data_IF_022518325375
#
_entry.id   IF_022518325375
#
_cell.length_a   1.000
_cell.length_b   1.000
_cell.length_c   1.000
_cell.angle_alpha   90.00
_cell.angle_beta   90.00
_cell.angle_gamma   90.00
#
_symmetry.space_group_name_H-M   'P 1'
#
loop_
_entity.id
_entity.type
_entity.pdbx_description
1 polymer ?
#
# COMPACT_ATOMS: atom_id res chain seq x y z
N UNK A 1 -26.60 -2.06 19.19
CA UNK A 1 -25.12 -2.36 19.30
C UNK A 1 -25.18 -2.86 17.59
N UNK A 2 -24.81 -1.86 16.81
CA UNK A 2 -24.96 -2.43 14.92
C UNK A 2 -23.61 -3.22 14.95
N UNK A 3 -24.65 -4.59 14.08
CA UNK A 3 -23.64 -5.87 13.95
C UNK A 3 -22.81 -5.37 12.91
N UNK A 4 -21.37 -5.67 12.39
CA UNK A 4 -20.37 -5.52 12.15
C UNK A 4 -21.08 -5.86 10.32
N UNK A 5 -20.72 -5.31 9.44
CA UNK A 5 -20.79 -5.64 7.73
C UNK A 5 -19.41 -6.19 7.36
N UNK A 6 -19.60 -7.35 6.72
CA UNK A 6 -18.58 -7.93 5.85
C UNK A 6 -19.01 -7.75 4.48
N UNK A 7 -17.78 -7.23 4.00
CA UNK A 7 -17.60 -7.60 2.61
C UNK A 7 -16.31 -8.67 1.86
N UNK A 8 -16.90 -9.23 0.71
CA UNK A 8 -16.31 -10.28 0.09
C UNK A 8 -15.02 -8.85 -1.19
N UNK A 9 -14.23 -9.77 -1.22
CA UNK A 9 -12.98 -9.49 -2.18
C UNK A 9 -13.86 -8.96 -3.60
N UNK A 10 -14.90 -9.22 -4.00
CA UNK A 10 -15.51 -8.58 -5.34
C UNK A 10 -16.27 -7.15 -4.78
N UNK A 11 -16.98 -7.62 -3.90
CA UNK A 11 -17.62 -6.10 -3.68
C UNK A 11 -16.58 -4.89 -3.18
N UNK A 12 -15.74 -5.14 -2.64
CA UNK A 12 -14.87 -4.14 -2.76
C UNK A 12 -13.94 -3.91 -3.92
N UNK A 13 -13.49 -5.26 -5.09
CA UNK A 13 -13.38 -4.78 -6.24
C UNK A 13 -14.21 -3.44 -7.41
N UNK A 14 -15.18 -3.84 -6.74
CA UNK A 14 -16.31 -2.64 -7.59
C UNK A 14 -16.04 -1.60 -7.09
N UNK A 15 -15.20 -1.02 -6.38
CA UNK A 15 -15.00 -0.08 -5.83
C UNK A 15 -13.82 0.83 -5.89
N UNK A 16 -13.56 1.12 -7.41
CA UNK A 16 -12.52 1.27 -7.65
C UNK A 16 -11.84 2.04 -8.64
N UNK A 17 -12.50 3.52 -8.21
CA UNK A 17 -12.42 4.67 -9.03
C UNK A 17 -12.10 5.65 -8.06
N UNK A 18 -11.76 6.99 -8.76
CA UNK A 18 -11.47 8.25 -7.65
C UNK A 18 -12.42 8.66 -7.27
N UNK A 19 -13.65 8.41 -7.56
CA UNK A 19 -15.27 8.72 -6.72
C UNK A 19 -15.55 7.83 -6.05
N UNK A 20 -15.16 6.76 -6.03
CA UNK A 20 -15.59 5.72 -5.13
C UNK A 20 -14.50 4.63 -5.33
N UNK A 21 -13.84 4.99 -4.12
CA UNK A 21 -12.11 3.95 -3.87
C UNK A 21 -12.65 3.54 -2.60
N UNK A 22 -12.65 1.94 -2.47
CA UNK A 22 -12.33 1.50 -1.51
C UNK A 22 -10.99 0.68 -1.47
N UNK A 23 -10.47 0.27 -0.24
CA UNK A 23 -9.13 -0.75 -0.42
C UNK A 23 -9.72 -1.83 0.71
N UNK A 24 -9.29 -2.83 0.71
CA UNK A 24 -9.22 -3.66 1.91
C UNK A 24 -7.78 -3.70 2.84
N UNK A 25 -7.22 -3.75 4.11
CA UNK A 25 -6.04 -3.76 4.61
C UNK A 25 -5.98 -4.46 6.10
N UNK A 26 -5.68 -5.88 6.22
CA UNK A 26 -5.96 -6.40 7.33
C UNK A 26 -6.90 -7.05 8.10
N UNK A 27 -8.16 -7.13 7.19
CA UNK A 27 -8.96 -7.68 7.36
C UNK A 27 -10.35 -6.49 7.45
N UNK A 28 -9.63 -5.09 7.20
CA UNK A 28 -10.91 -3.83 7.26
C UNK A 28 -11.12 -3.80 5.93
N UNK A 29 -12.17 -3.23 5.57
CA UNK A 29 -12.19 -2.64 4.57
C UNK A 29 -12.57 -0.97 4.81
N UNK A 30 -12.02 -0.17 4.01
CA UNK A 30 -11.56 1.70 4.18
C UNK A 30 -12.44 2.02 2.23
N UNK A 31 -13.33 3.22 2.89
CA UNK A 31 -13.64 3.78 2.16
C UNK A 31 -12.43 5.14 2.08
N UNK A 32 -11.88 5.41 1.20
CA UNK A 32 -10.71 5.86 1.26
C UNK A 32 -11.35 7.76 0.09
N UNK A 33 -12.38 7.62 -0.44
CA UNK A 33 -13.16 8.37 -1.19
C UNK A 33 -13.02 9.91 -0.81
N UNK A 34 -13.30 10.26 0.09
CA UNK A 34 -13.32 11.19 1.49
C UNK A 34 -11.78 11.85 1.64
N UNK A 35 -10.85 11.03 1.14
CA UNK A 35 -9.45 11.36 1.23
C UNK A 35 -8.67 11.80 0.05
N UNK A 36 -9.58 10.96 -0.79
CA UNK A 36 -9.17 11.37 -2.61
C UNK A 36 -9.48 12.82 -2.70
N UNK A 37 -11.30 13.20 -2.71
CA UNK A 37 -11.57 14.22 -2.55
C UNK A 37 -10.40 15.57 -2.17
N UNK A 38 -10.37 15.31 -1.09
CA UNK A 38 -9.61 16.03 0.02
C UNK A 38 -8.19 16.39 -0.14
N UNK A 39 -7.43 15.80 -0.91
CA UNK A 39 -6.01 15.74 -1.26
C UNK A 39 -6.02 15.55 -2.78
N UNK A 40 -7.09 16.18 -3.72
CA UNK A 40 -6.95 15.85 -5.22
C UNK A 40 -5.82 16.77 -5.93
N UNK A 41 -5.30 15.88 -6.64
CA UNK A 41 -4.24 15.65 -7.25
C UNK A 41 -2.56 15.97 -6.93
N UNK A 42 -2.67 15.43 -5.28
CA UNK A 42 -1.44 15.51 -4.59
C UNK A 42 -0.68 13.57 -5.36
N UNK A 43 0.34 14.00 -5.30
CA UNK A 43 1.07 12.61 -6.16
C UNK A 43 1.04 11.61 -5.60
N UNK A 44 1.38 11.84 -3.89
CA UNK A 44 1.20 10.89 -3.04
C UNK A 44 0.12 9.90 -3.19
N UNK A 45 -1.16 10.13 -3.66
CA UNK A 45 -2.42 9.59 -3.76
C UNK A 45 -1.94 8.80 -4.62
N UNK A 46 -0.65 8.49 -5.77
CA UNK A 46 -1.12 7.81 -6.72
C UNK A 46 -1.09 6.15 -6.68
N UNK A 47 -0.55 5.78 -5.44
CA UNK A 47 -0.33 4.46 -5.38
C UNK A 47 -1.41 3.67 -4.84
N UNK A 48 -2.53 4.83 -4.40
CA UNK A 48 -3.43 4.44 -3.36
C UNK A 48 -4.76 4.13 -4.66
N UNK A 49 -4.33 5.38 -5.57
CA UNK A 49 -4.97 5.38 -6.84
C UNK A 49 -4.76 3.60 -7.71
N UNK A 50 -3.60 3.54 -8.15
CA UNK A 50 -3.46 2.42 -8.61
C UNK A 50 -4.00 0.90 -7.85
N UNK A 51 -4.12 1.13 -6.34
CA UNK A 51 -4.35 -0.45 -5.92
C UNK A 51 -5.83 0.33 -5.25
N UNK A 52 -6.54 0.76 -6.16
CA UNK A 52 -8.30 1.27 -5.90
C UNK A 52 -9.01 -0.27 -5.58
N UNK A 53 -9.67 -0.77 -5.20
CA UNK A 53 -10.72 -2.29 -5.69
C UNK A 53 -9.94 -3.15 -4.85
N UNK A 54 -8.66 -2.99 -4.34
CA UNK A 54 -7.30 -4.18 -4.00
C UNK A 54 -6.98 -4.56 -2.62
N UNK A 55 -6.49 -5.28 -2.02
CA UNK A 55 -5.68 -5.57 -0.74
C UNK A 55 -4.63 -4.74 -0.56
N UNK A 56 -4.22 -4.34 0.23
CA UNK A 56 -3.32 -3.50 0.31
C UNK A 56 -2.41 -3.82 1.62
N UNK A 57 -3.05 -4.91 2.37
CA UNK A 57 -2.14 -5.57 3.75
C UNK A 57 -0.42 -5.92 3.52
N UNK A 58 -0.07 -5.69 2.05
CA UNK A 58 0.75 -5.86 1.91
C UNK A 58 1.82 -4.74 2.23
N UNK A 59 1.46 -3.75 2.77
CA UNK A 59 1.96 -2.34 2.54
C UNK A 59 1.91 -2.45 3.94
N UNK A 60 1.52 -2.99 5.01
CA UNK A 60 1.88 -3.27 6.26
C UNK A 60 2.48 -4.28 7.77
N UNK A 61 3.08 -3.96 8.16
CA UNK A 61 3.33 -4.75 9.13
C UNK A 61 1.93 -5.44 10.05
N UNK A 62 2.13 -6.66 9.57
CA UNK A 62 1.05 -7.11 10.25
C UNK A 62 0.46 -7.25 11.72
N UNK A 63 1.55 -7.03 12.45
CA UNK A 63 1.89 -6.99 14.14
C UNK A 63 1.61 -5.71 15.00
N UNK A 64 2.39 -4.33 14.12
CA UNK A 64 2.66 -3.52 14.24
C UNK A 64 1.25 -2.59 13.73
N UNK A 65 0.65 -2.59 12.70
CA UNK A 65 -0.07 -2.05 11.71
C UNK A 65 0.79 -1.02 11.06
N UNK A 66 2.19 -0.55 11.34
CA UNK A 66 2.63 0.51 10.54
C UNK A 66 3.14 0.21 9.08
N UNK A 67 3.02 1.39 8.51
CA UNK A 67 3.96 0.78 6.82
C UNK A 67 5.46 0.36 7.30
N UNK A 68 5.15 -0.68 5.82
CA UNK A 68 7.00 -1.19 6.11
C UNK A 68 7.78 -0.32 5.35
N UNK A 69 8.53 0.03 5.83
CA UNK A 69 10.00 0.98 5.14
C UNK A 69 10.34 -0.67 4.57
N UNK A 70 9.70 -0.73 3.16
CA UNK A 70 10.89 -1.30 2.55
C UNK A 70 11.58 -0.38 2.16
N UNK A 71 12.85 -0.36 2.29
CA UNK A 71 13.90 0.71 2.09
C UNK A 71 14.58 -0.51 0.86
N UNK A 72 14.38 0.36 -0.37
CA UNK A 72 14.35 -0.81 -1.43
C UNK A 72 15.70 -1.79 -1.64
N UNK A 73 16.05 -3.22 -1.29
CA UNK A 73 16.46 -4.37 -1.40
C UNK A 73 17.24 -3.98 -2.88
N UNK A 74 18.20 -2.60 -2.91
CA UNK A 74 18.81 -3.05 -3.82
C UNK A 74 19.96 -3.85 -3.68
N UNK A 75 20.29 -4.73 -3.07
CA UNK A 75 21.16 -6.14 -3.47
C UNK A 75 21.85 -5.25 -4.62
N UNK A 76 23.30 -4.38 -3.83
CA UNK A 76 24.35 -4.22 -4.83
C UNK A 76 25.18 -5.26 -4.83
N UNK A 77 25.50 -5.85 -5.74
CA UNK A 77 26.08 -7.08 -5.73
C UNK A 77 26.92 -6.79 -6.42
N UNK A 78 28.22 -6.46 -5.93
CA UNK A 78 29.90 -6.50 -6.07
C UNK A 78 30.28 -5.63 -5.49
N UNK A 79 30.90 -5.44 -4.27
CA UNK A 79 32.30 -4.41 -4.44
C UNK A 79 33.24 -5.20 -4.61
N UNK A 80 34.11 -5.41 -5.55
CA UNK A 80 35.43 -6.47 -5.64
C UNK A 80 36.17 -5.87 -4.77
N UNK A 81 37.16 -7.13 -4.48
CA UNK A 81 38.21 -7.19 -3.39
C UNK A 81 39.25 -5.81 -3.69
N UNK A 82 39.58 -5.06 -2.61
CA UNK A 82 40.97 -3.81 -3.06
C UNK A 82 42.01 -5.05 -2.76
N UNK A 83 42.65 -4.91 -4.09
CA UNK A 83 43.69 -5.44 -4.45
C UNK A 83 44.88 -5.22 -2.84
N UNK A 84 45.63 -5.82 -2.45
CA UNK A 84 46.65 -5.37 -1.61
C UNK A 84 47.95 -5.20 -1.90
N UNK A 85 48.00 -5.12 -2.99
CA UNK A 85 49.19 -4.51 -3.72
C UNK A 85 49.69 -3.50 -4.13
N UNK A 86 49.15 -2.53 -3.51
CA UNK A 86 50.00 -1.13 -4.20
C UNK A 86 50.94 -0.68 -2.72
N UNK A 87 52.28 -1.01 -2.59
CA UNK A 87 53.60 -0.86 -2.17
C UNK A 87 54.55 -0.36 -3.30
#
# INVERSE_FOLDING_TARGET
MDRPRYFTPAEVAAHNTVADLWVSFLGKVCDLTPLMSRYKGDALLLPIMESAGQDISCWFDPQTKDVRAETGSHSDPQRPPEDPDQT
#
